data_IF_448159725803
#
_entry.id   IF_448159725803
#
_cell.length_a   1.000
_cell.length_b   1.000
_cell.length_c   1.000
_cell.angle_alpha   90.00
_cell.angle_beta   90.00
_cell.angle_gamma   90.00
#
_symmetry.space_group_name_H-M   'P 1'
#
loop_
_entity.id
_entity.type
_entity.pdbx_description
1 polymer ?
#
# COMPACT_ATOMS: atom_id res chain seq x y z
N UNK A 1 -6.71 18.24 0.51
CA UNK A 1 -5.23 17.47 0.26
C UNK A 1 -5.17 16.11 0.42
N UNK A 2 -4.51 15.14 -0.31
CA UNK A 2 -4.60 13.89 0.44
C UNK A 2 -2.88 13.44 0.63
N UNK A 3 -2.85 12.72 1.79
CA UNK A 3 -1.23 12.22 2.25
C UNK A 3 -1.05 10.62 1.60
N UNK A 4 -0.10 10.41 0.45
CA UNK A 4 0.10 9.03 0.05
C UNK A 4 1.07 8.99 0.74
N UNK A 5 1.29 7.71 1.51
CA UNK A 5 2.55 6.23 1.69
C UNK A 5 2.77 5.67 0.48
N UNK A 6 3.92 6.25 0.15
CA UNK A 6 4.82 4.93 -0.72
C UNK A 6 5.48 3.66 -0.14
N UNK A 7 4.77 2.33 -1.08
CA UNK A 7 4.83 1.42 -0.51
C UNK A 7 6.28 0.64 -1.74
N UNK A 8 6.93 -0.62 -1.60
CA UNK A 8 7.81 -0.94 -2.23
C UNK A 8 6.93 -1.74 -2.86
N UNK A 9 7.29 -2.14 -4.36
CA UNK A 9 6.51 -3.13 -4.85
C UNK A 9 6.90 -4.37 -4.49
N UNK A 10 6.00 -4.93 -4.95
CA UNK A 10 4.91 -6.55 -4.39
C UNK A 10 6.50 -7.90 -4.32
N UNK A 11 7.11 -7.80 -3.26
CA UNK A 11 8.53 -8.56 -3.06
C UNK A 11 8.16 -9.33 -2.19
N UNK A 12 7.62 -9.45 -1.03
CA UNK A 12 7.07 -9.73 -0.09
C UNK A 12 5.68 -10.51 -0.26
N UNK A 13 6.41 -12.06 -0.08
CA UNK A 13 4.58 -12.96 0.04
C UNK A 13 5.06 -13.56 1.42
N UNK A 14 3.57 -13.82 1.94
CA UNK A 14 3.15 -14.22 3.37
C UNK A 14 2.67 -15.76 3.20
N UNK A 15 3.69 -16.57 2.33
CA UNK A 15 2.95 -18.23 2.86
C UNK A 15 1.65 -18.46 3.83
N UNK A 16 1.81 -18.15 4.96
CA UNK A 16 0.70 -18.22 5.55
C UNK A 16 -0.38 -17.97 5.35
N UNK A 17 -0.33 -16.72 5.05
CA UNK A 17 -1.62 -16.28 4.91
C UNK A 17 -1.85 -15.85 2.86
N UNK A 18 -0.99 -16.20 2.40
CA UNK A 18 -0.94 -16.31 0.74
C UNK A 18 -1.35 -15.14 0.59
N UNK A 19 -0.76 -14.09 0.87
CA UNK A 19 -0.60 -12.64 0.24
C UNK A 19 0.41 -11.82 0.60
N UNK A 20 0.58 -10.88 -0.25
CA UNK A 20 1.86 -10.04 -0.35
C UNK A 20 1.30 -9.36 0.95
N UNK A 21 2.88 -8.91 1.38
CA UNK A 21 3.32 -8.15 2.26
C UNK A 21 3.56 -6.95 2.02
N UNK A 22 3.06 -5.65 2.20
CA UNK A 22 3.73 -4.20 1.45
C UNK A 22 4.29 -3.18 2.90
N UNK A 23 5.09 -3.55 1.97
CA UNK A 23 6.55 -2.99 2.52
C UNK A 23 6.47 -1.39 3.00
N UNK A 24 6.71 -0.13 3.71
CA UNK A 24 6.65 1.01 3.24
C UNK A 24 7.91 1.38 2.93
N UNK A 25 7.61 2.15 1.72
CA UNK A 25 9.09 3.13 0.62
C UNK A 25 9.83 4.08 1.63
N UNK A 26 10.91 4.04 2.10
CA UNK A 26 11.70 4.82 2.95
C UNK A 26 12.72 5.89 2.00
N UNK A 27 12.90 7.02 2.36
CA UNK A 27 14.05 7.84 1.59
C UNK A 27 14.80 8.09 2.35
N UNK A 28 16.15 7.85 2.58
CA UNK A 28 16.98 8.56 2.79
C UNK A 28 16.82 9.08 4.85
N UNK A 29 15.78 10.02 5.07
CA UNK A 29 15.54 10.68 6.05
C UNK A 29 13.86 10.26 6.84
N UNK A 30 13.34 9.53 6.18
CA UNK A 30 11.84 9.53 6.63
C UNK A 30 10.95 8.48 5.51
N UNK A 31 9.83 8.33 5.55
CA UNK A 31 8.27 8.03 5.16
C UNK A 31 8.26 8.68 3.70
N UNK A 32 8.93 7.62 2.76
CA UNK A 32 8.38 8.21 1.36
C UNK A 32 7.02 8.74 1.25
N UNK A 33 6.50 9.82 1.55
CA UNK A 33 5.41 10.54 1.33
C UNK A 33 5.09 11.46 0.20
N UNK A 34 3.46 11.78 -0.47
CA UNK A 34 3.21 12.58 -0.98
C UNK A 34 2.04 13.45 -0.77
N UNK A 35 1.88 14.73 -0.71
CA UNK A 35 0.68 16.00 -0.48
C UNK A 35 0.10 15.84 -2.21
N UNK A 36 -0.96 15.24 -1.89
CA UNK A 36 -1.48 15.50 -3.41
C UNK A 36 -2.72 16.68 -3.80
N UNK A 37 -3.22 17.69 -4.06
CA UNK A 37 -5.00 17.43 -4.25
C UNK A 37 -5.50 16.77 -4.33
N UNK A 38 -6.59 16.70 -3.55
CA UNK A 38 -7.73 15.23 -3.72
C UNK A 38 -8.30 14.69 -5.30
N UNK A 39 -8.73 15.82 -5.90
CA UNK A 39 -9.14 15.05 -7.27
C UNK A 39 -7.97 14.57 -8.17
N UNK A 40 -6.67 14.53 -7.58
CA UNK A 40 -5.97 14.05 -8.65
C UNK A 40 -5.74 12.02 -7.70
N UNK A 41 -6.24 12.17 -7.05
CA UNK A 41 -6.50 10.57 -6.74
C UNK A 41 -7.67 10.03 -7.12
N UNK A 42 -7.28 9.21 -8.21
CA UNK A 42 -8.40 8.87 -9.15
C UNK A 42 -8.85 7.73 -8.50
N UNK A 43 -8.25 6.75 -7.54
CA UNK A 43 -8.95 5.66 -7.05
C UNK A 43 -8.18 5.46 -5.98
N UNK A 44 -8.90 5.06 -4.60
CA UNK A 44 -8.97 4.60 -3.62
C UNK A 44 -8.38 3.13 -3.66
N UNK A 45 -7.26 2.65 -2.80
CA UNK A 45 -7.19 1.26 -2.88
C UNK A 45 -7.19 0.82 -1.17
N UNK A 46 -7.96 0.05 -1.01
CA UNK A 46 -8.53 -0.32 0.64
C UNK A 46 -7.41 -1.31 0.79
N UNK A 47 -6.03 -0.66 1.99
CA UNK A 47 -4.81 -1.80 2.36
C UNK A 47 -5.63 -2.68 3.37
N UNK A 48 -4.94 -3.98 3.81
CA UNK A 48 -5.53 -4.58 5.33
C UNK A 48 -4.60 -4.43 6.47
N UNK A 49 -4.83 -3.43 7.64
CA UNK A 49 -3.42 -3.54 8.50
C UNK A 49 -4.16 -5.21 8.84
N UNK A 50 -2.35 -5.12 9.51
CA UNK A 50 -2.65 -6.03 10.76
C UNK A 50 -1.94 -5.71 11.64
N UNK A 51 -2.83 -5.66 12.75
CA UNK A 51 -3.08 -5.09 14.12
C UNK A 51 -2.35 -6.28 15.04
N UNK A 52 -0.88 -5.86 15.32
CA UNK A 52 0.30 -7.18 16.03
C UNK A 52 -0.71 -7.28 17.41
N UNK A 53 -1.08 -8.22 18.57
CA UNK A 53 -1.82 -8.63 19.69
C UNK A 53 -0.54 -7.55 20.38
N UNK A 54 0.96 -7.17 20.39
CA UNK A 54 1.22 -6.26 21.12
C UNK A 54 2.07 -5.03 20.56
N UNK A 55 2.84 -4.38 21.00
CA UNK A 55 2.41 -2.42 20.69
C UNK A 55 4.05 -2.86 20.00
N UNK A 56 4.31 -3.79 19.59
CA UNK A 56 5.34 -3.53 17.99
C UNK A 56 4.75 -2.61 17.23
N UNK A 57 5.60 -1.35 16.76
CA UNK A 57 5.07 -0.12 16.25
C UNK A 57 5.14 -0.37 14.72
N UNK A 58 5.22 -1.90 13.98
CA UNK A 58 5.39 -1.76 12.80
C UNK A 58 4.09 -2.19 12.29
N UNK A 59 2.97 -0.87 12.05
CA UNK A 59 2.15 -1.52 11.07
C UNK A 59 2.58 -1.92 9.96
N UNK A 60 2.01 -3.60 9.95
CA UNK A 60 2.15 -4.30 8.62
C UNK A 60 1.05 -4.39 7.62
N UNK A 61 0.89 -4.15 6.85
CA UNK A 61 -0.27 -3.96 5.83
C UNK A 61 -0.09 -5.26 4.51
N UNK A 62 -1.12 -5.62 4.25
CA UNK A 62 -1.40 -6.79 3.23
C UNK A 62 -1.90 -6.22 2.09
N UNK A 63 -1.86 -6.47 1.18
CA UNK A 63 -2.45 -6.07 -0.10
C UNK A 63 -4.02 -6.96 0.41
N UNK A 64 -4.76 -5.93 -0.37
CA UNK A 64 -6.12 -6.47 -0.45
C UNK A 64 -6.42 -7.56 -1.39
N UNK A 65 -7.15 -8.85 -1.08
CA UNK A 65 -6.77 -9.93 -2.05
C UNK A 65 -8.35 -9.45 -2.93
N UNK A 66 -9.36 -8.66 -2.43
CA UNK A 66 -10.19 -8.71 -3.88
C UNK A 66 -10.34 -7.22 -4.45
N UNK A 67 -8.97 -6.81 -4.99
CA UNK A 67 -8.44 -5.59 -5.65
C UNK A 67 -8.53 -5.97 -6.75
N UNK A 68 -9.14 -5.00 -7.76
CA UNK A 68 -9.34 -5.98 -8.77
C UNK A 68 -7.93 -5.28 -9.34
N UNK A 69 -6.72 -5.62 -10.10
CA UNK A 69 -5.74 -5.06 -10.76
C UNK A 69 -5.42 -5.40 -11.60
N UNK A 70 -6.19 -5.93 -12.44
CA UNK A 70 -6.51 -5.75 -14.05
C UNK A 70 -7.10 -4.38 -14.26
N UNK A 71 -7.98 -3.55 -13.63
CA UNK A 71 -8.47 -2.64 -13.49
C UNK A 71 -7.62 -1.04 -13.36
N UNK A 72 -6.55 -1.75 -13.45
CA UNK A 72 -5.76 -0.85 -12.82
C UNK A 72 -4.39 -0.80 -13.70
N UNK A 73 -4.15 -1.66 -14.64
CA UNK A 73 -3.74 -1.60 -16.06
C UNK A 73 -4.38 -0.99 -17.06
N UNK A 74 -5.31 -0.92 -16.79
CA UNK A 74 -6.52 -0.26 -17.87
C UNK A 74 -6.45 0.90 -17.96
N UNK A 75 -5.89 1.77 -17.00
CA UNK A 75 -6.14 2.72 -16.96
C UNK A 75 -4.55 3.47 -17.27
N UNK A 76 -3.31 2.26 -17.26
CA UNK A 76 -2.11 3.33 -17.63
C UNK A 76 -2.18 2.88 -19.27
N UNK A 77 -2.69 2.27 -20.13
CA UNK A 77 -2.97 2.72 -21.14
C UNK A 77 -3.56 3.62 -21.59
N UNK A 78 -4.24 4.38 -21.08
CA UNK A 78 -4.93 5.71 -21.87
C UNK A 78 -4.53 7.46 -21.75
#
# INVERSE_FOLDING_TARGET
LAYIHWFQPLQSFDQNLHNFRLTRSSHLHGHNTLLVPVHQVLRLCHLIPQVGRESDMREEFYLNRYINLELFERLSKS
#
